data_IF_618835222679
#
_entry.id   IF_618835222679
#
_cell.length_a   1.000
_cell.length_b   1.000
_cell.length_c   1.000
_cell.angle_alpha   90.00
_cell.angle_beta   90.00
_cell.angle_gamma   90.00
#
_symmetry.space_group_name_H-M   'P 1'
#
loop_
_entity.id
_entity.type
_entity.pdbx_description
1 polymer ?
#
# COMPACT_ATOMS: atom_id res chain seq x y z
N UNK A 1 -8.64 -25.34 -4.89
CA UNK A 1 -9.46 -24.03 -4.16
C UNK A 1 -9.01 -23.22 -5.19
N UNK A 2 -9.65 -22.52 -6.46
CA UNK A 2 -9.42 -21.30 -6.78
C UNK A 2 -10.10 -20.10 -5.96
N UNK A 3 -9.34 -19.31 -5.71
CA UNK A 3 -9.71 -18.04 -5.11
C UNK A 3 -10.52 -17.02 -6.51
N UNK A 4 -11.63 -17.25 -6.26
CA UNK A 4 -12.41 -15.86 -6.69
C UNK A 4 -11.79 -14.64 -6.88
N UNK A 5 -11.57 -13.45 -7.66
CA UNK A 5 -11.01 -12.58 -6.73
C UNK A 5 -12.58 -11.57 -7.53
N UNK A 6 -12.70 -10.41 -6.60
CA UNK A 6 -13.90 -8.97 -6.89
C UNK A 6 -13.12 -8.31 -8.39
N UNK A 7 -14.25 -8.21 -8.90
CA UNK A 7 -13.84 -7.03 -9.56
C UNK A 7 -13.98 -5.49 -9.02
N UNK A 8 -12.97 -4.77 -8.84
CA UNK A 8 -13.51 -3.20 -8.03
C UNK A 8 -14.08 -2.56 -8.93
N UNK A 9 -14.70 -2.79 -9.84
CA UNK A 9 -15.20 -1.89 -11.29
C UNK A 9 -17.26 -2.55 -11.14
N UNK A 10 -16.96 -3.21 -11.68
CA UNK A 10 -18.13 -4.27 -11.34
C UNK A 10 -19.02 -5.46 -10.95
N UNK A 11 -17.92 -5.47 -9.61
CA UNK A 11 -18.59 -5.86 -8.79
C UNK A 11 -18.58 -7.54 -8.69
N UNK A 12 -18.46 -8.07 -10.03
CA UNK A 12 -18.48 -9.76 -10.65
C UNK A 12 -17.23 -10.21 -9.75
N UNK A 13 -17.40 -11.36 -9.27
CA UNK A 13 -16.33 -12.47 -8.48
C UNK A 13 -16.02 -13.17 -10.02
N UNK A 14 -14.47 -13.11 -10.27
CA UNK A 14 -14.24 -13.35 -11.31
C UNK A 14 -12.81 -14.40 -11.12
N UNK A 15 -12.46 -15.29 -11.63
CA UNK A 15 -11.40 -16.52 -11.17
C UNK A 15 -9.96 -15.76 -11.73
N UNK A 16 -10.21 -14.98 -12.73
CA UNK A 16 -9.06 -14.12 -13.20
C UNK A 16 -9.36 -12.77 -13.97
N UNK A 17 -8.59 -11.92 -12.60
CA UNK A 17 -9.41 -10.39 -13.36
C UNK A 17 -8.52 -9.95 -14.57
N UNK A 18 -7.29 -10.51 -15.24
CA UNK A 18 -6.97 -10.52 -16.50
C UNK A 18 -8.03 -10.72 -18.13
N UNK A 19 -8.56 -11.58 -17.47
CA UNK A 19 -9.76 -11.95 -18.65
C UNK A 19 -10.80 -11.40 -18.41
N UNK A 20 -11.43 -10.87 -16.96
CA UNK A 20 -12.89 -10.21 -16.69
C UNK A 20 -13.02 -9.09 -17.78
N UNK A 21 -13.97 -9.39 -18.53
CA UNK A 21 -14.57 -8.06 -19.55
C UNK A 21 -15.81 -7.41 -19.01
N UNK A 22 -15.12 -6.48 -18.09
CA UNK A 22 -15.80 -5.56 -17.12
C UNK A 22 -16.60 -4.72 -17.85
N UNK A 23 -17.80 -4.53 -17.65
CA UNK A 23 -18.86 -3.60 -17.87
C UNK A 23 -18.83 -2.07 -17.53
N UNK A 24 -17.70 -2.03 -16.72
CA UNK A 24 -18.00 -0.47 -16.76
C UNK A 24 -18.97 -0.38 -15.25
N UNK A 25 -19.93 -0.28 -15.38
CA UNK A 25 -21.02 -0.28 -14.15
C UNK A 25 -20.56 -0.45 -13.02
N UNK A 26 -20.56 0.21 -12.15
CA UNK A 26 -20.37 0.56 -11.03
C UNK A 26 -21.22 0.00 -10.25
N UNK A 27 -21.22 -1.33 -9.64
CA UNK A 27 -22.21 -2.20 -8.65
C UNK A 27 -21.75 -2.04 -7.49
N UNK A 28 -22.68 -1.87 -6.55
CA UNK A 28 -22.84 -2.00 -5.22
C UNK A 28 -22.16 -3.64 -4.90
N UNK A 29 -21.07 -3.60 -4.16
CA UNK A 29 -20.78 -5.20 -3.67
C UNK A 29 -21.59 -5.40 -2.46
N UNK A 30 -22.63 -4.43 -1.76
CA UNK A 30 -23.41 -4.99 -0.80
C UNK A 30 -24.84 -5.18 -1.43
N UNK A 31 -25.61 -4.46 -2.19
CA UNK A 31 -26.87 -4.68 -2.57
C UNK A 31 -26.47 -5.10 -4.37
N UNK A 32 -25.57 -5.37 -4.91
CA UNK A 32 -25.77 -4.92 -6.35
C UNK A 32 -25.94 -4.15 -7.27
N UNK A 33 -26.46 -3.40 -6.71
CA UNK A 33 -27.42 -1.74 -7.20
C UNK A 33 -26.41 -1.18 -7.88
N UNK A 34 -27.06 -0.19 -9.20
CA UNK A 34 -25.94 0.67 -10.13
C UNK A 34 -25.53 1.81 -8.84
N UNK A 35 -24.66 1.78 -8.00
CA UNK A 35 -23.91 3.08 -7.22
C UNK A 35 -23.04 2.09 -6.53
N UNK A 36 -22.31 3.35 -5.81
CA UNK A 36 -20.90 2.94 -5.16
C UNK A 36 -20.81 2.00 -3.76
N UNK A 37 -20.74 1.34 -3.45
CA UNK A 37 -20.52 1.19 -2.41
C UNK A 37 -20.78 1.28 -1.42
N UNK A 38 -20.50 2.66 -1.04
CA UNK A 38 -20.10 3.44 -0.01
C UNK A 38 -21.34 4.81 0.01
N UNK A 39 -22.08 4.47 -0.76
CA UNK A 39 -23.41 5.64 -1.56
C UNK A 39 -24.25 5.15 -0.53
N UNK A 40 -24.96 6.57 -0.20
CA UNK A 40 -25.96 7.14 0.08
C UNK A 40 -27.33 5.95 -0.04
N UNK A 41 -27.06 5.99 -1.38
CA UNK A 41 -28.08 5.04 -2.05
C UNK A 41 -28.45 3.76 -1.67
N UNK A 42 -27.12 3.06 -1.05
CA UNK A 42 -27.07 1.84 -0.83
C UNK A 42 -28.01 1.37 0.54
N UNK A 43 -29.19 0.64 0.66
CA UNK A 43 -29.95 0.32 1.63
C UNK A 43 -29.21 -0.28 2.15
N UNK A 44 -27.89 -0.97 2.32
CA UNK A 44 -27.11 -2.17 3.51
C UNK A 44 -26.23 -0.57 4.17
N UNK A 45 -25.59 0.42 3.66
CA UNK A 45 -25.04 1.29 4.19
C UNK A 45 -25.76 2.18 4.69
N UNK A 46 -27.06 2.54 4.37
CA UNK A 46 -27.95 3.60 4.52
C UNK A 46 -28.78 2.86 5.83
N UNK A 47 -28.40 1.36 6.01
CA UNK A 47 -29.30 0.91 7.56
C UNK A 47 -28.10 0.54 8.39
N UNK A 48 -26.77 0.68 8.45
CA UNK A 48 -25.71 0.56 8.52
C UNK A 48 -25.42 1.97 9.44
N UNK A 49 -25.68 3.47 8.95
CA UNK A 49 -25.38 4.30 9.13
C UNK A 49 -26.45 4.72 10.03
N UNK A 50 -27.43 4.39 9.94
CA UNK A 50 -28.57 4.67 10.73
C UNK A 50 -28.62 3.90 12.42
N UNK A 51 -28.00 2.67 12.20
CA UNK A 51 -27.79 1.47 13.44
C UNK A 51 -26.68 2.17 14.40
N UNK A 52 -25.76 2.94 13.76
CA UNK A 52 -24.38 3.80 14.45
C UNK A 52 -24.84 4.62 14.79
N UNK A 53 -26.10 5.33 14.41
CA UNK A 53 -26.16 6.49 14.49
C UNK A 53 -27.09 6.13 15.86
N UNK A 54 -28.02 5.24 15.52
CA UNK A 54 -29.15 4.74 16.84
C UNK A 54 -27.92 4.55 18.00
N UNK A 55 -26.95 3.69 18.22
CA UNK A 55 -25.85 3.40 19.16
C UNK A 55 -25.65 4.15 19.56
N UNK A 56 -25.19 5.71 18.75
CA UNK A 56 -24.24 6.56 19.18
C UNK A 56 -25.43 7.40 20.30
N UNK A 57 -26.54 7.18 19.83
CA UNK A 57 -27.51 8.55 20.22
C UNK A 57 -28.74 7.32 21.93
N UNK A 58 -28.34 5.95 21.56
CA UNK A 58 -29.08 4.68 22.88
C UNK A 58 -28.12 5.43 23.76
N UNK A 59 -26.90 5.57 23.80
CA UNK A 59 -25.70 5.42 25.04
C UNK A 59 -26.03 6.93 25.74
N UNK A 60 -26.59 7.99 25.60
CA UNK A 60 -27.00 8.79 26.73
C UNK A 60 -27.29 8.09 28.09
N UNK A 61 -27.16 8.43 29.18
CA UNK A 61 -28.03 8.03 30.30
C UNK A 61 -29.15 8.72 29.80
N UNK A 62 -30.12 7.71 30.39
CA UNK A 62 -32.02 8.09 30.78
C UNK A 62 -31.86 9.69 31.58
N UNK A 63 -32.44 10.65 30.95
CA UNK A 63 -32.51 11.67 31.78
C UNK A 63 -33.55 12.50 30.96
N UNK A 64 -34.89 12.00 31.41
CA UNK A 64 -35.91 12.51 31.47
C UNK A 64 -36.66 12.27 29.94
N UNK A 65 -37.66 10.83 29.95
CA UNK A 65 -38.80 11.17 29.46
C UNK A 65 -39.61 11.79 30.36
N UNK A 66 -40.49 12.65 29.87
CA UNK A 66 -41.90 12.90 30.58
C UNK A 66 -42.76 12.53 29.58
N UNK A 67 -43.97 11.64 29.62
CA UNK A 67 -44.67 11.65 28.66
C UNK A 67 -45.82 13.37 28.69
N UNK A 68 -45.63 13.45 27.32
CA UNK A 68 -47.11 14.27 26.99
C UNK A 68 -48.04 13.61 26.57
N UNK A 69 -48.97 13.39 27.72
CA UNK A 69 -50.30 12.81 27.67
C UNK A 69 -51.16 14.13 27.25
N UNK A 70 -51.66 14.81 26.25
CA UNK A 70 -52.56 15.48 25.87
C UNK A 70 -53.48 15.38 26.38
N UNK A 71 -54.70 16.09 27.26
CA UNK A 71 -55.89 15.77 27.63
C UNK A 71 -56.56 17.76 27.83
N UNK A 72 -57.53 18.02 27.31
CA UNK A 72 -57.86 19.31 27.13
C UNK A 72 -58.78 19.58 28.24
N UNK A 73 -58.50 21.20 29.01
CA UNK A 73 -59.88 22.17 28.68
C UNK A 73 -59.13 23.36 29.03
N UNK A 74 -60.42 24.20 28.88
CA UNK A 74 -60.63 25.74 29.28
C UNK A 74 -60.13 26.47 30.28
N UNK A 75 -59.86 26.93 30.71
CA UNK A 75 -60.64 28.80 31.17
C UNK A 75 -59.72 29.95 31.29
N UNK A 76 -60.27 30.86 31.10
CA UNK A 76 -59.82 32.68 31.03
C UNK A 76 -59.73 32.64 32.69
N UNK A 77 -58.36 32.86 32.69
CA UNK A 77 -57.35 33.59 34.17
C UNK A 77 -57.05 34.98 33.74
N UNK A 78 -57.46 35.87 34.31
CA UNK A 78 -56.79 37.23 33.91
C UNK A 78 -55.58 36.90 34.50
N UNK A 79 -54.12 37.44 34.17
CA UNK A 79 -52.87 37.45 34.15
C UNK A 79 -52.59 38.62 35.06
N UNK A 80 -52.72 38.47 36.05
CA UNK A 80 -51.99 39.76 37.30
C UNK A 80 -50.96 38.96 37.78
N UNK A 81 -49.63 40.32 36.42
CA UNK A 81 -48.46 39.60 37.03
C UNK A 81 -47.51 40.52 38.30
N UNK A 82 -47.58 38.94 38.78
CA UNK A 82 -46.67 39.18 40.44
C UNK A 82 -45.42 38.55 40.18
N UNK A 83 -44.67 39.65 40.49
CA UNK A 83 -42.74 39.90 40.13
C UNK A 83 -42.71 38.86 41.20
N UNK A 84 -42.94 37.77 41.99
CA UNK A 84 -42.68 37.09 42.84
C UNK A 84 -42.73 35.76 42.66
N UNK A 85 -43.28 35.56 41.76
CA UNK A 85 -43.53 34.13 41.66
C UNK A 85 -42.83 33.26 40.27
N UNK A 86 -42.08 34.33 39.73
CA UNK A 86 -40.79 33.96 38.99
C UNK A 86 -39.19 34.21 39.30
N UNK A 87 -39.25 33.15 40.01
CA UNK A 87 -37.67 32.85 40.53
C UNK A 87 -36.82 32.77 39.49
N UNK A 88 -35.75 34.45 39.51
CA UNK A 88 -34.79 34.35 38.29
C UNK A 88 -34.19 33.13 37.89
N UNK A 89 -34.38 33.26 36.32
CA UNK A 89 -33.86 32.08 35.80
C UNK A 89 -32.65 31.96 35.61
N UNK A 90 -32.27 30.29 36.20
CA UNK A 90 -30.71 30.09 36.36
C UNK A 90 -29.97 30.20 35.32
N UNK A 91 -29.14 31.60 35.63
CA UNK A 91 -28.20 31.84 35.03
C UNK A 91 -27.49 30.99 34.06
N UNK A 92 -27.27 30.98 32.98
CA UNK A 92 -26.72 29.63 31.94
C UNK A 92 -25.77 29.58 32.62
N UNK A 93 -25.61 28.33 33.78
CA UNK A 93 -24.42 27.84 33.93
C UNK A 93 -23.88 27.65 32.55
N UNK A 94 -22.43 28.20 32.38
CA UNK A 94 -21.70 27.06 31.53
C UNK A 94 -21.16 25.96 32.23
N UNK A 95 -21.32 25.10 31.05
CA UNK A 95 -21.43 23.93 31.28
C UNK A 95 -19.71 23.52 32.17
N UNK A 96 -19.44 22.58 32.72
CA UNK A 96 -18.22 22.36 33.55
C UNK A 96 -17.71 22.20 32.51
N UNK A 97 -16.18 22.58 32.23
CA UNK A 97 -15.43 22.99 30.85
C UNK A 97 -14.54 21.46 30.70
N UNK A 98 -15.41 19.79 30.52
CA UNK A 98 -14.59 19.33 29.98
C UNK A 98 -13.70 19.06 29.14
N UNK A 99 -13.18 20.32 28.67
CA UNK A 99 -12.32 20.75 27.52
C UNK A 99 -10.93 19.69 27.28
N UNK A 100 -10.23 19.56 28.64
CA UNK A 100 -9.33 18.41 28.78
C UNK A 100 -9.15 17.36 27.94
N UNK A 101 -10.40 16.67 27.99
CA UNK A 101 -10.49 15.14 26.87
C UNK A 101 -10.79 15.83 25.55
N UNK A 102 -11.21 16.41 24.90
CA UNK A 102 -10.72 17.10 23.69
C UNK A 102 -9.69 17.65 23.32
N UNK A 103 -8.97 18.23 24.63
CA UNK A 103 -7.42 18.95 24.04
C UNK A 103 -6.59 17.48 24.50
N UNK A 104 -6.29 17.02 25.02
CA UNK A 104 -5.45 15.59 24.72
C UNK A 104 -5.86 14.38 23.93
N UNK A 105 -6.70 14.81 23.48
CA UNK A 105 -7.02 13.96 21.81
C UNK A 105 -5.94 15.18 20.68
N UNK A 106 -6.70 16.08 20.70
CA UNK A 106 -5.49 16.93 19.61
C UNK A 106 -3.88 16.66 19.92
N UNK A 107 -3.56 16.81 21.02
CA UNK A 107 -2.31 16.37 21.52
C UNK A 107 -1.98 15.37 21.10
N UNK A 108 -2.65 14.00 21.35
CA UNK A 108 -2.23 12.91 20.54
C UNK A 108 -2.40 12.74 19.25
N UNK A 109 -3.89 13.45 18.53
CA UNK A 109 -2.99 13.54 17.21
C UNK A 109 -2.30 14.68 16.60
N UNK A 110 -2.03 15.43 17.47
CA UNK A 110 -0.33 16.02 16.77
C UNK A 110 0.32 15.39 17.44
N UNK A 111 0.74 14.35 17.94
CA UNK A 111 1.89 13.60 18.12
C UNK A 111 2.03 12.53 17.16
N UNK A 112 0.71 12.09 16.91
CA UNK A 112 0.74 10.65 16.02
C UNK A 112 0.96 11.01 14.46
N UNK A 113 0.24 12.72 14.32
CA UNK A 113 1.21 13.12 13.31
C UNK A 113 2.48 13.36 13.01
N UNK A 114 3.17 14.18 13.92
CA UNK A 114 4.85 14.12 13.98
C UNK A 114 5.61 12.40 14.16
N UNK A 115 4.87 11.46 14.33
CA UNK A 115 5.07 10.49 14.19
C UNK A 115 4.98 9.77 12.58
N UNK A 116 4.48 9.75 12.23
CA UNK A 116 3.63 9.70 10.98
C UNK A 116 4.65 10.16 9.79
N UNK A 117 5.08 11.65 10.33
CA UNK A 117 5.83 12.50 9.53
C UNK A 117 7.41 11.75 9.56
N UNK A 118 7.64 11.19 10.46
CA UNK A 118 8.89 10.58 11.17
C UNK A 118 9.22 9.65 10.24
N UNK A 119 8.31 8.60 10.09
CA UNK A 119 7.89 7.47 9.41
C UNK A 119 8.16 7.61 7.82
N UNK A 120 7.57 9.03 7.16
CA UNK A 120 7.61 9.10 6.32
C UNK A 120 8.72 9.36 5.53
N UNK A 121 9.58 10.17 5.96
CA UNK A 121 11.25 10.64 6.26
C UNK A 121 11.91 9.42 6.13
N UNK A 122 12.27 8.26 6.75
CA UNK A 122 12.98 7.27 7.03
C UNK A 122 12.28 6.15 5.65
N UNK A 123 10.95 6.38 5.24
CA UNK A 123 10.48 5.72 4.10
C UNK A 123 11.66 6.33 3.06
N UNK A 124 11.17 7.67 2.38
CA UNK A 124 11.55 8.27 1.69
C UNK A 124 13.13 7.76 1.33
N UNK A 125 13.67 7.82 2.60
CA UNK A 125 15.09 7.66 2.56
C UNK A 125 15.44 6.47 2.00
N UNK A 126 15.09 5.10 2.59
CA UNK A 126 15.14 3.78 2.10
C UNK A 126 15.12 3.59 0.97
N UNK A 127 13.69 4.22 0.12
CA UNK A 127 13.51 4.44 -1.26
C UNK A 127 14.36 4.74 -2.22
N UNK A 128 15.26 5.92 -1.70
CA UNK A 128 16.00 6.64 -2.17
C UNK A 128 17.61 5.25 -2.52
N UNK A 129 17.53 4.86 -1.05
CA UNK A 129 18.92 3.62 -0.82
C UNK A 129 18.40 2.04 -1.52
N UNK A 130 17.42 2.20 -2.04
CA UNK A 130 17.10 0.65 -2.84
C UNK A 130 16.91 1.24 -3.82
N UNK A 131 17.05 2.61 -4.20
CA UNK A 131 17.17 3.30 -6.24
C UNK A 131 19.06 3.25 -6.28
N UNK A 132 19.59 3.61 -5.15
CA UNK A 132 21.15 3.55 -5.65
C UNK A 132 21.24 2.11 -5.39
N UNK A 133 20.90 1.00 -4.85
CA UNK A 133 21.56 -0.37 -5.22
C UNK A 133 21.01 -0.89 -6.33
N UNK A 134 19.87 -1.02 -6.80
CA UNK A 134 19.46 -1.43 -8.22
C UNK A 134 20.27 -0.41 -8.94
N UNK A 135 20.53 1.19 -8.94
CA UNK A 135 21.61 1.31 -10.04
C UNK A 135 22.98 0.91 -10.06
N UNK A 136 23.43 0.33 -9.21
CA UNK A 136 24.98 -0.09 -9.10
C UNK A 136 24.53 -1.61 -9.28
N UNK A 137 23.86 -2.47 -9.41
CA UNK A 137 23.53 -3.32 -9.49
C UNK A 137 23.30 -3.75 -10.86
N UNK A 138 22.54 -3.00 -11.82
CA UNK A 138 22.23 -2.69 -13.22
C UNK A 138 23.74 -2.54 -13.67
N UNK A 139 24.34 -1.18 -13.02
CA UNK A 139 26.09 -1.18 -13.81
C UNK A 139 26.53 -2.14 -13.31
N UNK A 140 26.99 -3.28 -12.25
CA UNK A 140 27.32 -4.33 -12.16
C UNK A 140 27.22 -5.48 -13.52
N UNK A 141 26.22 -5.55 -13.82
CA UNK A 141 25.41 -6.76 -14.57
C UNK A 141 25.69 -6.17 -15.92
N UNK A 142 25.18 -4.74 -16.17
CA UNK A 142 26.05 -4.35 -17.91
C UNK A 142 27.62 -4.73 -17.85
N UNK A 143 28.10 -4.33 -16.88
CA UNK A 143 29.95 -4.67 -17.17
C UNK A 143 30.23 -6.07 -17.02
N UNK A 144 29.54 -7.08 -16.40
CA UNK A 144 29.53 -8.44 -16.98
C UNK A 144 29.52 -8.90 -17.99
N UNK A 145 28.01 -8.25 -18.88
CA UNK A 145 27.18 -8.74 -19.83
C UNK A 145 28.66 -8.63 -20.84
N UNK A 146 29.26 -7.17 -21.27
CA UNK A 146 30.47 -6.93 -21.64
C UNK A 146 31.28 -7.27 -21.51
N UNK A 147 32.17 -7.83 -20.46
CA UNK A 147 32.85 -8.74 -20.44
C UNK A 147 32.80 -10.12 -20.52
N UNK A 148 31.42 -10.50 -20.69
CA UNK A 148 30.81 -12.25 -21.32
C UNK A 148 31.06 -12.15 -23.14
N UNK A 149 30.60 -10.73 -23.57
CA UNK A 149 30.28 -10.52 -24.95
C UNK A 149 32.20 -10.11 -25.28
N UNK A 150 32.96 -9.65 -24.84
CA UNK A 150 34.31 -9.72 -25.38
C UNK A 150 35.22 -10.90 -25.38
N UNK A 151 34.50 -12.00 -24.37
CA UNK A 151 35.35 -13.05 -24.27
C UNK A 151 34.90 -14.04 -25.70
N UNK A 152 33.51 -13.76 -25.60
CA UNK A 152 32.86 -14.65 -26.86
C UNK A 152 33.17 -14.19 -28.20
N UNK A 153 33.54 -13.05 -28.50
CA UNK A 153 34.37 -12.16 -29.89
C UNK A 153 35.74 -12.88 -29.71
N UNK A 154 36.32 -13.25 -28.42
CA UNK A 154 38.01 -13.70 -28.53
C UNK A 154 37.81 -14.93 -28.91
N UNK A 155 36.68 -15.74 -28.35
CA UNK A 155 36.95 -17.16 -28.58
C UNK A 155 36.47 -17.23 -30.15
N UNK A 156 35.61 -16.70 -30.70
CA UNK A 156 34.91 -17.05 -32.22
C UNK A 156 36.35 -16.16 -33.04
N UNK A 157 36.83 -14.88 -32.95
CA UNK A 157 38.29 -14.69 -33.45
C UNK A 157 39.21 -15.76 -33.53
N UNK A 158 39.62 -16.27 -32.66
CA UNK A 158 40.14 -17.76 -32.19
C UNK A 158 39.55 -19.06 -32.92
N UNK A 159 38.82 -19.60 -32.76
CA UNK A 159 37.97 -20.46 -33.89
C UNK A 159 37.81 -20.15 -35.04
N UNK A 160 37.65 -19.23 -35.68
CA UNK A 160 37.60 -18.78 -37.42
C UNK A 160 39.41 -18.51 -37.49
N UNK A 161 40.11 -18.33 -36.84
CA UNK A 161 41.84 -18.08 -37.17
C UNK A 161 42.31 -19.51 -37.17
N UNK A 162 42.00 -20.48 -36.34
CA UNK A 162 41.99 -21.67 -36.65
C UNK A 162 41.33 -22.64 -37.51
N UNK A 163 40.25 -22.41 -37.62
CA UNK A 163 39.46 -22.88 -38.79
C UNK A 163 40.01 -22.40 -40.37
N UNK A 164 40.91 -21.47 -40.90
CA UNK A 164 41.22 -20.31 -41.66
C UNK A 164 42.55 -21.30 -41.56
N UNK A 165 43.33 -21.89 -40.25
CA UNK A 165 44.89 -22.40 -40.87
C UNK A 165 45.14 -23.73 -41.21
N UNK A 166 43.29 -24.52 -40.52
CA UNK A 166 43.46 -25.95 -40.91
C UNK A 166 43.16 -25.93 -42.21
N UNK A 167 42.38 -25.11 -42.80
CA UNK A 167 42.01 -24.93 -44.51
C UNK A 167 43.03 -24.95 -45.48
N UNK A 168 44.19 -24.48 -44.88
CA UNK A 168 45.64 -23.61 -45.46
C UNK A 168 46.47 -24.99 -45.00
N UNK A 169 46.67 -25.89 -44.30
CA UNK A 169 47.14 -27.20 -44.43
C UNK A 169 48.09 -27.60 -43.68
N UNK A 170 48.12 -26.77 -42.18
CA UNK A 170 49.24 -26.63 -41.53
C UNK A 170 49.05 -27.74 -39.98
N UNK A 171 49.71 -29.02 -39.78
CA UNK A 171 49.71 -29.76 -39.71
C UNK A 171 48.72 -29.79 -38.28
N UNK A 172 47.69 -31.31 -37.73
CA UNK A 172 47.04 -31.22 -36.71
C UNK A 172 47.93 -31.75 -35.45
N UNK A 173 48.93 -31.79 -35.75
CA UNK A 173 49.82 -32.69 -35.01
C UNK A 173 50.71 -31.56 -34.13
N UNK A 174 51.22 -30.69 -34.42
CA UNK A 174 51.72 -29.27 -34.35
C UNK A 174 51.15 -28.09 -33.39
N UNK A 175 49.45 -28.52 -33.84
CA UNK A 175 48.62 -27.54 -33.56
C UNK A 175 48.13 -27.97 -32.31
N UNK A 176 47.77 -29.64 -31.96
CA UNK A 176 47.70 -30.22 -30.16
C UNK A 176 48.56 -30.03 -29.50
N UNK A 177 49.69 -30.29 -30.07
CA UNK A 177 50.97 -29.48 -28.97
C UNK A 177 51.07 -28.54 -28.22
N UNK A 178 50.63 -27.51 -29.23
CA UNK A 178 50.76 -26.12 -28.91
C UNK A 178 49.10 -26.07 -28.11
N UNK A 179 48.14 -26.44 -28.21
CA UNK A 179 46.93 -26.58 -27.40
C UNK A 179 46.79 -27.19 -26.04
N UNK A 180 47.69 -28.26 -26.18
CA UNK A 180 47.67 -28.89 -25.18
C UNK A 180 49.05 -28.12 -24.05
N UNK A 181 49.99 -27.55 -24.60
CA UNK A 181 51.10 -26.76 -23.87
C UNK A 181 50.52 -25.18 -23.14
N UNK A 182 49.15 -24.96 -24.10
CA UNK A 182 48.89 -23.19 -23.60
C UNK A 182 47.89 -23.75 -22.52
N UNK A 183 47.07 -25.11 -22.86
CA UNK A 183 46.44 -25.29 -21.32
C UNK A 183 47.11 -25.82 -20.11
N UNK A 184 48.35 -26.52 -20.28
CA UNK A 184 48.82 -26.77 -19.31
C UNK A 184 49.45 -25.20 -18.40
N UNK A 185 50.08 -24.47 -19.08
CA UNK A 185 49.93 -22.73 -19.06
C UNK A 185 49.40 -22.50 -17.79
N UNK A 186 47.93 -22.65 -18.71
CA UNK A 186 46.72 -21.86 -18.15
C UNK A 186 46.30 -22.60 -16.60
N UNK A 187 46.22 -23.68 -16.27
CA UNK A 187 46.20 -24.38 -15.18
C UNK A 187 47.22 -24.33 -14.36
N UNK A 188 48.69 -23.86 -15.03
CA UNK A 188 50.05 -23.42 -13.72
C UNK A 188 49.74 -22.27 -13.01
N UNK A 189 48.75 -21.44 -14.07
CA UNK A 189 48.12 -20.22 -13.56
C UNK A 189 46.97 -19.96 -12.74
N UNK A 190 46.21 -20.95 -12.82
CA UNK A 190 45.34 -20.64 -12.18
C UNK A 190 44.77 -21.81 -11.22
N UNK A 191 46.03 -22.48 -11.14
CA UNK A 191 45.79 -23.85 -9.74
C UNK A 191 47.47 -22.99 -9.02
N UNK A 192 47.82 -21.87 -9.21
CA UNK A 192 48.70 -20.95 -8.37
C UNK A 192 49.24 -21.34 -7.27
N UNK A 193 50.31 -22.46 -7.43
CA UNK A 193 51.27 -22.98 -6.65
C UNK A 193 52.42 -22.22 -6.29
N UNK A 194 52.57 -20.68 -5.25
CA UNK A 194 52.80 -20.64 -4.72
C UNK A 194 53.90 -21.36 -3.89
N UNK A 195 54.67 -21.97 -4.51
CA UNK A 195 55.64 -22.48 -3.79
C UNK A 195 56.92 -21.95 -4.08
N UNK A 196 57.44 -21.29 -2.50
CA UNK A 196 58.97 -20.58 -2.59
C UNK A 196 59.81 -20.47 -3.89
N UNK A 197 60.17 -19.32 -3.84
CA UNK A 197 61.34 -18.17 -2.91
C UNK A 197 60.85 -16.65 -3.48
#
# INVERSE_FOLDING_TARGET
>A
TQIDETCNVCGHNCPDLRQHQCSNINKCIHCDGNHLSNSIKCPVIKEFRADLTKKLFSNKPAILRHNNNNNNNQENQNYIHNTIDYPLLPLSQRPPTNNTSVMNKLDEILIGMAKLNESFERIAKKQYELEQFINHKNEQDEYLLNKVEQLTLKLISKFLYHSNLKANGVDDADFKCQIETKRALLDLVLTGKKDCI
#
